data_IF_683299633226
#
_entry.id   IF_683299633226
#
_cell.length_a   1.000
_cell.length_b   1.000
_cell.length_c   1.000
_cell.angle_alpha   90.00
_cell.angle_beta   90.00
_cell.angle_gamma   90.00
#
_symmetry.space_group_name_H-M   'P 1'
#
loop_
_entity.id
_entity.type
_entity.pdbx_description
1 polymer ?
#
# COMPACT_ATOMS: atom_id res chain seq x y z
N UNK A 1 -20.74 38.77 -52.93
CA UNK A 1 -21.27 37.51 -51.86
C UNK A 1 -20.36 36.74 -51.58
N UNK A 2 -19.72 36.14 -50.26
CA UNK A 2 -19.64 36.59 -49.34
C UNK A 2 -18.71 36.25 -48.10
N UNK A 3 -18.02 36.32 -46.78
CA UNK A 3 -17.28 35.82 -46.16
C UNK A 3 -17.82 34.88 -45.49
N UNK A 4 -16.41 33.64 -44.65
CA UNK A 4 -16.65 33.14 -43.62
C UNK A 4 -16.96 31.95 -43.24
N UNK A 5 -15.58 31.44 -42.57
CA UNK A 5 -15.96 30.62 -41.29
C UNK A 5 -15.63 29.00 -41.09
N UNK A 6 -14.73 28.68 -40.17
CA UNK A 6 -14.37 27.90 -39.53
C UNK A 6 -15.31 26.46 -38.63
N UNK A 7 -14.83 25.78 -38.67
CA UNK A 7 -15.10 24.02 -37.91
C UNK A 7 -14.84 22.79 -38.25
N UNK A 8 -13.21 22.26 -38.09
CA UNK A 8 -12.73 22.10 -36.62
C UNK A 8 -13.91 20.58 -36.05
N UNK A 9 -13.47 19.63 -35.86
CA UNK A 9 -13.15 18.29 -35.14
C UNK A 9 -14.22 17.35 -34.87
N UNK A 10 -14.37 16.47 -35.15
CA UNK A 10 -14.74 15.15 -33.86
C UNK A 10 -13.69 13.99 -34.78
N UNK A 11 -12.58 13.98 -33.58
CA UNK A 11 -11.60 12.18 -33.56
C UNK A 11 -12.15 11.86 -32.77
N UNK A 12 -13.09 10.20 -32.88
CA UNK A 12 -13.05 9.68 -31.76
C UNK A 12 -12.26 9.12 -30.90
N UNK A 13 -12.97 9.59 -29.90
CA UNK A 13 -11.64 9.18 -28.70
C UNK A 13 -12.46 8.11 -27.81
N UNK A 14 -11.08 6.48 -28.50
CA UNK A 14 -11.62 5.39 -28.25
C UNK A 14 -10.78 5.42 -26.60
N UNK A 15 -12.14 5.74 -25.74
CA UNK A 15 -11.88 5.61 -24.32
C UNK A 15 -11.70 4.59 -23.89
N UNK A 16 -10.76 3.79 -23.64
CA UNK A 16 -10.15 2.29 -22.62
C UNK A 16 -11.03 2.58 -21.93
N UNK A 17 -12.08 2.04 -21.32
CA UNK A 17 -13.16 1.71 -20.51
C UNK A 17 -12.18 0.45 -20.24
N UNK A 18 -11.90 0.40 -18.92
CA UNK A 18 -11.20 -1.12 -18.36
C UNK A 18 -12.75 -1.37 -17.30
N UNK A 19 -13.27 -2.05 -17.94
CA UNK A 19 -14.64 -2.21 -17.65
C UNK A 19 -14.30 -3.26 -16.05
N UNK A 20 -14.45 -2.60 -14.60
CA UNK A 20 -14.02 -3.07 -13.83
C UNK A 20 -14.48 -4.47 -13.31
N UNK A 21 -14.37 -5.88 -13.68
CA UNK A 21 -15.32 -7.20 -13.27
C UNK A 21 -14.95 -7.56 -11.90
N UNK A 22 -14.93 -6.58 -11.02
CA UNK A 22 -14.85 -7.09 -9.51
C UNK A 22 -15.79 -7.25 -9.13
N UNK A 23 -16.16 -8.40 -8.23
CA UNK A 23 -17.34 -9.14 -7.89
C UNK A 23 -17.73 -8.33 -6.42
N UNK A 24 -16.93 -7.45 -6.01
CA UNK A 24 -17.15 -6.33 -4.90
C UNK A 24 -17.42 -5.10 -5.70
N UNK A 25 -19.00 -4.85 -5.57
CA UNK A 25 -19.66 -3.40 -5.82
C UNK A 25 -18.73 -2.31 -5.08
N UNK A 26 -18.19 -1.65 -6.05
CA UNK A 26 -17.77 -0.17 -5.50
C UNK A 26 -18.84 0.65 -5.53
N UNK A 27 -19.21 0.44 -3.78
CA UNK A 27 -19.88 2.17 -3.50
C UNK A 27 -19.19 2.97 -3.69
N UNK A 28 -19.54 4.34 -3.60
CA UNK A 28 -18.74 5.29 -3.58
C UNK A 28 -17.91 5.74 -2.30
N UNK A 29 -16.86 6.40 -2.60
CA UNK A 29 -15.87 6.50 -1.57
C UNK A 29 -16.36 7.57 -0.71
N UNK A 30 -17.15 8.01 -0.27
CA UNK A 30 -17.08 8.91 1.06
C UNK A 30 -16.18 8.77 2.03
N UNK A 31 -15.34 10.15 1.22
CA UNK A 31 -14.46 10.48 2.51
C UNK A 31 -15.57 11.13 3.46
N UNK A 32 -16.01 10.40 4.60
CA UNK A 32 -16.48 11.30 5.95
C UNK A 32 -15.30 11.76 6.84
N UNK A 33 -15.61 13.16 6.67
CA UNK A 33 -15.32 14.53 7.71
C UNK A 33 -15.74 13.33 9.17
N UNK A 34 -15.30 12.30 9.81
CA UNK A 34 -15.62 12.13 11.00
C UNK A 34 -14.25 12.69 12.05
N UNK A 35 -14.48 13.30 12.93
CA UNK A 35 -13.05 13.42 13.65
C UNK A 35 -12.49 12.21 13.99
N UNK A 36 -11.39 11.55 14.22
CA UNK A 36 -10.73 10.60 14.78
C UNK A 36 -10.93 10.78 16.26
N UNK A 37 -11.73 10.98 16.42
CA UNK A 37 -11.94 10.24 18.27
C UNK A 37 -12.19 9.17 18.23
N UNK A 38 -11.11 8.16 18.38
CA UNK A 38 -11.02 6.67 18.91
C UNK A 38 -11.11 6.93 20.33
N UNK A 39 -12.56 6.63 21.13
CA UNK A 39 -12.26 6.79 22.46
C UNK A 39 -11.15 5.55 22.93
N UNK A 40 -10.07 6.22 23.76
CA UNK A 40 -9.62 5.56 23.99
C UNK A 40 -9.84 4.47 24.87
N UNK A 41 -9.42 3.08 24.97
CA UNK A 41 -10.19 2.02 25.40
C UNK A 41 -10.28 2.09 26.53
N UNK A 42 -11.39 1.98 27.08
CA UNK A 42 -11.69 1.61 28.58
C UNK A 42 -11.99 -0.20 28.03
N UNK A 43 -10.74 -0.49 29.08
CA UNK A 43 -10.66 -2.00 28.28
C UNK A 43 -11.64 -3.04 28.63
N UNK A 44 -12.26 -3.65 27.95
CA UNK A 44 -13.02 -4.61 28.38
C UNK A 44 -12.09 -5.76 28.56
N UNK A 45 -11.50 -5.47 30.26
CA UNK A 45 -10.78 -6.93 30.62
C UNK A 45 -12.05 -7.85 31.22
N UNK A 46 -12.68 -8.32 29.81
CA UNK A 46 -12.73 -9.82 30.21
C UNK A 46 -11.69 -11.05 30.12
N UNK A 47 -11.91 -11.98 31.18
CA UNK A 47 -10.67 -12.80 31.06
C UNK A 47 -10.58 -13.50 29.71
N UNK A 48 -9.57 -12.82 28.45
CA UNK A 48 -9.51 -13.23 27.23
C UNK A 48 -8.49 -14.19 27.83
N UNK A 49 -8.76 -15.98 27.10
CA UNK A 49 -7.06 -17.00 27.49
C UNK A 49 -6.08 -16.13 26.25
N UNK A 50 -4.62 -15.83 26.73
CA UNK A 50 -3.81 -15.69 26.18
C UNK A 50 -3.76 -15.82 24.80
N UNK A 51 -3.45 -14.15 24.76
CA UNK A 51 -3.76 -13.55 23.12
C UNK A 51 -3.04 -14.12 22.14
N UNK A 52 -2.19 -14.37 22.85
CA UNK A 52 -0.67 -15.21 21.75
C UNK A 52 -1.06 -16.51 21.51
N UNK A 53 -2.20 -17.44 22.17
CA UNK A 53 -2.60 -18.83 21.38
C UNK A 53 -2.96 -18.52 20.21
N UNK A 54 -2.70 -19.53 19.57
CA UNK A 54 -2.96 -20.19 17.93
C UNK A 54 -4.75 -20.44 18.11
N UNK A 55 -5.53 -19.68 17.76
CA UNK A 55 -6.70 -20.07 17.75
C UNK A 55 -7.51 -21.21 16.51
N UNK A 56 -6.61 -20.95 15.34
CA UNK A 56 -6.74 -22.13 14.31
C UNK A 56 -5.51 -21.83 13.48
N UNK A 57 -5.19 -22.87 12.41
CA UNK A 57 -4.40 -22.59 11.51
C UNK A 57 -5.21 -22.76 9.71
N UNK A 58 -5.13 -21.62 9.24
CA UNK A 58 -5.38 -22.00 7.92
C UNK A 58 -4.49 -22.30 6.58
N UNK A 59 -5.01 -22.63 5.40
CA UNK A 59 -3.88 -22.55 4.28
C UNK A 59 -4.24 -21.00 3.80
N UNK A 60 -2.85 -20.75 3.19
CA UNK A 60 -2.93 -19.57 2.30
C UNK A 60 -3.87 -18.94 1.25
N UNK A 61 -3.61 -18.01 0.86
CA UNK A 61 -4.72 -17.76 -0.33
C UNK A 61 -3.57 -17.78 -1.46
N UNK A 62 -2.46 -17.40 -1.20
CA UNK A 62 -1.58 -16.63 -2.37
C UNK A 62 -0.34 -17.96 -2.63
N UNK A 63 -0.95 -18.94 -1.86
CA UNK A 63 0.13 -20.33 -2.20
C UNK A 63 -0.47 -20.81 -3.59
N UNK A 64 0.82 -21.69 -4.37
CA UNK A 64 1.27 -22.40 -5.14
C UNK A 64 1.13 -23.75 -4.66
N UNK A 65 0.41 -24.93 -5.79
CA UNK A 65 0.35 -26.24 -5.21
C UNK A 65 1.29 -26.84 -4.72
N UNK A 66 2.65 -26.82 -5.27
CA UNK A 66 4.38 -27.48 -4.35
C UNK A 66 4.66 -26.40 -2.97
N UNK A 67 3.76 -25.27 -2.56
CA UNK A 67 3.75 -24.25 -1.36
C UNK A 67 3.36 -23.79 -0.43
N UNK A 68 2.20 -25.01 -0.75
CA UNK A 68 1.05 -24.74 0.78
C UNK A 68 1.45 -24.57 2.00
N UNK A 69 1.39 -22.90 2.48
CA UNK A 69 1.71 -22.37 3.53
C UNK A 69 0.53 -22.64 4.23
N UNK A 70 0.79 -22.97 5.60
CA UNK A 70 -0.47 -22.85 6.87
C UNK A 70 -0.12 -21.20 7.31
N UNK A 71 -0.74 -20.61 8.02
CA UNK A 71 -0.69 -19.42 8.62
C UNK A 71 -1.56 -19.45 10.03
N UNK A 72 -0.93 -19.56 10.57
CA UNK A 72 -1.75 -19.53 12.57
C UNK A 72 -2.09 -17.76 12.67
N UNK A 73 -3.31 -17.98 13.05
CA UNK A 73 -4.35 -17.14 13.26
C UNK A 73 -4.40 -16.98 14.84
N UNK A 74 -4.22 -15.72 15.60
CA UNK A 74 -3.77 -16.08 17.53
C UNK A 74 -5.62 -15.53 17.42
N UNK A 75 -5.13 -15.52 18.78
CA UNK A 75 -7.04 -15.08 19.57
C UNK A 75 -6.87 -13.53 19.57
N UNK A 76 -5.30 -12.77 19.54
CA UNK A 76 -5.43 -11.22 19.20
C UNK A 76 -6.15 -10.90 17.84
N UNK A 77 -4.99 -11.29 17.10
CA UNK A 77 -5.76 -11.43 15.56
C UNK A 77 -7.09 -11.31 15.24
N UNK A 78 -7.76 -12.52 15.86
CA UNK A 78 -9.01 -12.50 16.16
C UNK A 78 -10.33 -11.45 16.99
N UNK A 79 -9.38 -11.27 18.05
CA UNK A 79 -9.92 -10.07 19.01
C UNK A 79 -9.72 -8.80 18.04
N UNK A 80 -9.04 -8.20 17.25
CA UNK A 80 -8.32 -7.37 16.97
C UNK A 80 -9.68 -7.31 15.57
N UNK A 81 -9.96 -8.45 14.95
CA UNK A 81 -11.14 -8.56 13.75
C UNK A 81 -12.81 -8.31 14.43
N UNK A 82 -12.84 -8.51 15.54
CA UNK A 82 -13.93 -8.32 15.70
C UNK A 82 -14.27 -6.98 16.40
N UNK A 83 -13.47 -6.38 17.22
CA UNK A 83 -13.01 -4.56 17.11
C UNK A 83 -13.45 -4.22 16.49
N UNK A 84 -13.49 -2.39 16.59
CA UNK A 84 -13.19 -1.70 15.41
C UNK A 84 -11.57 -1.58 15.25
N UNK A 85 -11.18 -1.22 14.10
CA UNK A 85 -12.15 -0.44 12.73
C UNK A 85 -12.96 -1.48 11.81
N UNK A 86 -12.70 -2.69 11.86
CA UNK A 86 -13.49 -3.99 10.96
C UNK A 86 -14.70 -4.39 11.65
N UNK A 87 -14.80 -4.81 13.04
CA UNK A 87 -16.00 -5.32 13.72
C UNK A 87 -16.54 -6.30 12.78
N UNK A 88 -15.78 -7.26 12.28
CA UNK A 88 -16.77 -8.29 11.44
C UNK A 88 -17.78 -9.27 12.13
N UNK A 89 -18.24 -9.42 11.41
CA UNK A 89 -19.41 -10.60 11.84
C UNK A 89 -19.31 -12.11 11.65
N UNK A 90 -19.88 -12.74 12.51
CA UNK A 90 -19.81 -14.31 12.73
C UNK A 90 -19.38 -14.91 10.85
N UNK A 91 -19.80 -14.59 10.04
CA UNK A 91 -19.86 -14.99 8.09
C UNK A 91 -18.65 -14.54 7.60
N UNK A 92 -17.89 -13.35 8.14
CA UNK A 92 -17.05 -12.69 7.16
C UNK A 92 -16.04 -13.16 8.15
N UNK A 93 -15.65 -13.51 9.40
CA UNK A 93 -14.80 -14.13 10.12
C UNK A 93 -14.48 -15.40 9.70
N UNK A 94 -15.78 -16.30 9.56
CA UNK A 94 -15.88 -17.64 9.08
C UNK A 94 -14.84 -18.01 8.13
N UNK A 95 -15.18 -16.60 6.49
CA UNK A 95 -14.64 -16.70 5.46
C UNK A 95 -13.47 -16.57 5.51
N UNK A 96 -12.52 -15.57 6.51
CA UNK A 96 -11.39 -14.89 6.64
C UNK A 96 -10.60 -16.52 7.02
N UNK A 97 -11.50 -17.36 8.39
CA UNK A 97 -10.86 -18.26 8.96
C UNK A 97 -10.84 -19.55 8.11
N UNK A 98 -11.28 -19.30 6.76
CA UNK A 98 -11.36 -19.95 5.70
C UNK A 98 -12.21 -21.93 5.99
N UNK A 99 -13.60 -21.34 6.84
CA UNK A 99 -13.83 -22.20 7.42
C UNK A 99 -15.32 -22.73 6.57
N UNK A 100 -15.28 -24.22 6.18
CA UNK A 100 -16.34 -24.83 5.32
C UNK A 100 -17.83 -24.04 5.75
N UNK A 101 -18.83 -23.83 4.64
CA UNK A 101 -19.73 -23.79 5.04
C UNK A 101 -20.83 -24.24 5.35
N UNK A 102 -21.58 -24.72 7.07
CA UNK A 102 -22.22 -25.63 7.13
C UNK A 102 -23.54 -24.73 8.29
N UNK A 103 -24.66 -25.56 8.08
CA UNK A 103 -25.82 -25.24 8.46
C UNK A 103 -25.51 -24.40 10.09
N UNK A 104 -24.61 -25.03 10.95
CA UNK A 104 -24.62 -24.59 12.24
C UNK A 104 -23.43 -23.76 12.62
N UNK A 105 -22.51 -23.63 11.39
CA UNK A 105 -21.28 -22.61 11.51
C UNK A 105 -21.00 -21.40 12.32
N UNK A 106 -21.97 -20.55 11.79
CA UNK A 106 -22.32 -19.57 12.87
C UNK A 106 -21.92 -19.76 14.60
N UNK A 107 -23.00 -20.51 14.65
CA UNK A 107 -23.43 -20.71 15.85
C UNK A 107 -21.75 -21.83 16.67
N UNK A 108 -21.20 -22.42 15.79
CA UNK A 108 -20.18 -23.21 16.38
C UNK A 108 -19.04 -22.24 16.48
N UNK A 109 -18.55 -21.11 15.40
CA UNK A 109 -17.99 -20.27 15.86
C UNK A 109 -17.99 -19.36 16.90
N UNK A 110 -19.37 -18.83 17.73
CA UNK A 110 -19.20 -18.39 18.51
C UNK A 110 -19.76 -19.05 19.84
N UNK A 111 -19.60 -20.40 19.98
CA UNK A 111 -19.39 -20.91 21.22
C UNK A 111 -18.35 -21.38 21.45
N UNK A 112 -17.36 -21.32 20.21
CA UNK A 112 -15.67 -21.25 20.04
C UNK A 112 -15.35 -20.16 20.83
N UNK A 113 -15.56 -19.16 19.98
CA UNK A 113 -15.09 -17.76 20.73
C UNK A 113 -15.34 -17.57 22.17
N UNK A 114 -16.83 -17.93 22.25
CA UNK A 114 -16.74 -17.84 24.22
C UNK A 114 -16.17 -18.56 24.80
N UNK A 115 -15.86 -19.60 24.21
CA UNK A 115 -14.90 -20.27 25.02
C UNK A 115 -13.18 -19.64 25.66
N UNK A 116 -12.91 -18.29 24.47
CA UNK A 116 -11.85 -18.18 24.75
C UNK A 116 -11.71 -16.83 25.57
N UNK A 117 -12.77 -16.44 25.64
CA UNK A 117 -13.53 -14.98 26.80
C UNK A 117 -14.00 -14.18 25.46
N UNK A 118 -14.07 -14.27 23.98
CA UNK A 118 -14.76 -13.89 22.81
C UNK A 118 -15.97 -13.52 22.51
N UNK A 119 -16.49 -12.54 22.82
CA UNK A 119 -18.02 -12.18 22.34
C UNK A 119 -18.27 -12.07 20.96
N UNK A 120 -19.40 -12.87 20.55
CA UNK A 120 -19.67 -11.76 18.90
C UNK A 120 -20.97 -12.04 18.92
N UNK A 121 -21.95 -10.73 19.16
CA UNK A 121 -22.99 -11.13 19.29
C UNK A 121 -24.14 -11.47 18.10
N UNK A 122 -24.69 -12.29 18.13
CA UNK A 122 -25.83 -12.08 16.69
C UNK A 122 -26.63 -10.99 16.50
N UNK A 123 -26.43 -10.62 14.77
CA UNK A 123 -27.32 -9.79 14.35
C UNK A 123 -26.21 -8.65 13.90
N UNK A 124 -24.61 -8.67 14.50
CA UNK A 124 -24.26 -7.55 14.38
C UNK A 124 -23.64 -7.08 12.92
N UNK A 125 -24.08 -5.83 12.66
CA UNK A 125 -24.06 -5.38 10.94
C UNK A 125 -22.35 -5.07 10.93
N UNK A 126 -21.70 -4.91 9.96
CA UNK A 126 -20.51 -4.79 9.22
C UNK A 126 -20.29 -3.33 9.61
N UNK A 127 -18.99 -2.81 10.30
CA UNK A 127 -18.53 -1.72 10.41
C UNK A 127 -17.93 -0.94 8.91
N UNK A 128 -16.77 -1.47 8.66
CA UNK A 128 -15.74 -0.97 7.91
C UNK A 128 -16.10 -1.35 6.47
N UNK A 129 -15.92 -0.75 5.47
CA UNK A 129 -15.73 -1.59 3.68
C UNK A 129 -15.08 -2.82 3.90
N UNK A 130 -15.18 -3.52 2.87
CA UNK A 130 -14.40 -5.19 2.82
C UNK A 130 -13.80 -4.88 1.22
N UNK A 131 -12.63 -5.02 1.91
CA UNK A 131 -11.63 -5.05 0.78
C UNK A 131 -11.28 -6.45 0.34
N UNK A 132 -10.06 -6.85 -0.69
CA UNK A 132 -9.25 -7.46 -0.89
C UNK A 132 -8.31 -7.94 0.52
N UNK A 133 -7.88 -6.82 0.96
CA UNK A 133 -7.07 -6.74 1.87
C UNK A 133 -7.59 -7.33 3.49
N UNK A 134 -9.29 -7.28 3.47
CA UNK A 134 -10.08 -8.26 4.29
C UNK A 134 -9.78 -9.58 4.47
N UNK A 135 -9.78 -10.15 2.74
CA UNK A 135 -8.85 -11.43 2.88
C UNK A 135 -8.28 -12.48 3.45
N UNK A 136 -7.00 -11.22 3.73
CA UNK A 136 -6.02 -11.90 4.10
C UNK A 136 -5.85 -12.24 5.66
N UNK A 137 -5.03 -13.22 6.15
CA UNK A 137 -4.76 -13.44 7.94
C UNK A 137 -3.89 -12.31 7.77
N UNK A 138 -3.30 -12.00 9.58
CA UNK A 138 -2.16 -10.97 9.13
C UNK A 138 -1.22 -11.77 8.84
N UNK A 139 -0.93 -13.11 9.07
CA UNK A 139 0.48 -13.81 8.48
C UNK A 139 0.94 -13.92 7.02
N UNK A 140 -0.44 -13.91 6.58
CA UNK A 140 -0.24 -13.81 5.02
C UNK A 140 0.36 -12.40 4.47
N UNK A 141 -0.41 -11.37 5.04
CA UNK A 141 -0.50 -10.18 4.62
C UNK A 141 1.04 -9.62 4.86
N UNK A 142 1.86 -9.82 6.28
CA UNK A 142 3.20 -9.35 6.22
C UNK A 142 4.05 -10.39 5.50
N UNK A 143 3.86 -11.61 5.14
CA UNK A 143 4.64 -12.25 4.03
C UNK A 143 4.49 -11.53 2.53
N UNK A 144 3.21 -11.46 2.29
CA UNK A 144 3.24 -10.21 0.76
C UNK A 144 4.18 -8.87 0.98
N UNK A 145 3.91 -8.60 2.20
CA UNK A 145 4.83 -6.84 2.20
C UNK A 145 6.16 -7.58 2.25
N UNK A 146 6.52 -8.85 2.59
CA UNK A 146 8.08 -8.90 2.48
C UNK A 146 8.72 -9.47 1.23
N UNK A 147 7.67 -9.77 0.38
CA UNK A 147 8.08 -10.52 -1.07
C UNK A 147 7.78 -9.45 -1.88
N UNK A 148 6.82 -8.28 -1.62
CA UNK A 148 7.00 -7.18 -2.17
C UNK A 148 7.94 -6.04 -1.92
N UNK A 149 8.81 -6.09 -0.80
CA UNK A 149 9.56 -5.31 -0.29
C UNK A 149 11.29 -6.16 -1.20
N UNK A 150 11.12 -7.39 -1.32
CA UNK A 150 12.20 -7.57 -1.94
C UNK A 150 12.09 -7.50 -3.51
N UNK A 151 10.83 -7.68 -3.72
CA UNK A 151 10.77 -7.63 -5.59
C UNK A 151 11.21 -5.91 -6.21
N UNK A 152 10.94 -4.74 -4.79
CA UNK A 152 10.72 -3.52 -5.42
C UNK A 152 12.76 -3.28 -5.08
N UNK A 153 12.87 -4.10 -4.27
CA UNK A 153 14.85 -3.85 -3.60
C UNK A 153 15.76 -4.44 -5.40
N UNK A 154 15.13 -5.69 -5.28
CA UNK A 154 15.98 -6.55 -6.65
C UNK A 154 15.64 -6.40 -8.00
N UNK A 155 14.03 -6.03 -7.90
CA UNK A 155 13.72 -6.12 -9.57
C UNK A 155 13.54 -4.76 -9.94
N UNK A 156 12.92 -3.93 -9.07
CA UNK A 156 12.55 -2.31 -9.83
C UNK A 156 14.09 -1.54 -10.50
N UNK A 157 14.13 -1.43 -11.14
CA UNK A 157 15.37 -0.63 -12.49
C UNK A 157 15.47 0.90 -12.13
N UNK A 158 16.18 1.32 -10.75
CA UNK A 158 16.19 2.01 -10.09
C UNK A 158 17.52 2.90 -10.99
N UNK A 159 18.67 2.04 -11.59
CA UNK A 159 19.47 2.80 -12.35
C UNK A 159 19.23 3.07 -13.84
N UNK A 160 18.77 2.49 -14.61
CA UNK A 160 18.33 2.75 -16.10
C UNK A 160 16.99 3.60 -15.70
N UNK A 161 16.35 3.83 -14.80
CA UNK A 161 15.12 5.11 -14.73
C UNK A 161 15.93 6.29 -14.25
N UNK A 162 16.76 6.30 -13.57
CA UNK A 162 17.50 7.46 -13.36
C UNK A 162 18.37 7.79 -14.43
N UNK A 163 19.22 7.40 -14.88
CA UNK A 163 19.85 7.71 -16.13
C UNK A 163 18.95 8.47 -17.20
N UNK A 164 17.66 7.57 -17.51
CA UNK A 164 17.05 7.82 -18.48
C UNK A 164 16.14 9.47 -18.11
N UNK A 165 16.19 9.73 -16.62
CA UNK A 165 15.45 10.81 -16.29
C UNK A 165 16.01 11.77 -15.65
N UNK A 166 17.62 11.73 -15.69
CA UNK A 166 18.54 12.78 -15.30
C UNK A 166 19.58 13.29 -16.31
N UNK A 167 19.18 12.00 -17.83
CA UNK A 167 19.68 12.89 -19.18
C UNK A 167 19.64 14.36 -19.39
N UNK A 168 18.34 14.63 -19.53
CA UNK A 168 17.84 15.75 -20.10
C UNK A 168 18.41 17.24 -18.97
N UNK A 169 18.92 16.81 -18.17
CA UNK A 169 19.46 17.78 -17.17
C UNK A 169 21.07 18.34 -17.28
N UNK A 170 22.06 17.12 -17.95
CA UNK A 170 22.78 17.47 -18.27
C UNK A 170 23.56 18.45 -18.98
N UNK A 171 22.84 18.84 -19.46
CA UNK A 171 23.40 20.17 -20.81
C UNK A 171 23.62 21.32 -20.23
N UNK A 172 23.44 21.75 -18.94
CA UNK A 172 23.88 22.95 -18.20
C UNK A 172 24.13 22.68 -16.87
N UNK A 173 25.08 23.47 -16.44
CA UNK A 173 25.50 23.97 -15.47
C UNK A 173 24.64 24.13 -14.14
N UNK A 174 23.74 25.09 -14.14
CA UNK A 174 22.98 25.52 -13.17
C UNK A 174 21.60 24.73 -13.27
N UNK A 175 21.35 24.17 -14.89
CA UNK A 175 20.15 22.77 -14.61
C UNK A 175 20.57 21.91 -14.12
N UNK A 176 21.96 21.21 -14.22
CA UNK A 176 22.32 20.05 -13.30
C UNK A 176 22.15 20.64 -11.59
N UNK A 177 22.74 21.78 -11.07
CA UNK A 177 22.50 22.22 -9.83
C UNK A 177 21.46 22.24 -9.67
N UNK A 178 20.01 22.82 -10.02
CA UNK A 178 18.80 22.46 -9.63
C UNK A 178 18.17 21.35 -9.39
N UNK A 179 18.35 20.37 -10.67
CA UNK A 179 18.12 19.10 -10.48
C UNK A 179 18.65 18.56 -9.29
N UNK A 180 19.97 18.62 -8.92
CA UNK A 180 20.52 18.04 -7.79
C UNK A 180 19.92 18.50 -6.59
N UNK A 181 19.54 19.72 -6.13
CA UNK A 181 19.10 20.30 -5.07
C UNK A 181 17.74 20.02 -5.28
N UNK A 182 16.65 19.62 -6.49
CA UNK A 182 15.15 18.67 -6.32
C UNK A 182 15.17 17.38 -5.54
N UNK A 183 16.73 16.41 -6.36
CA UNK A 183 17.02 15.00 -5.85
C UNK A 183 16.89 15.00 -4.20
N UNK A 184 18.24 15.68 -3.88
CA UNK A 184 17.96 15.91 -2.09
C UNK A 184 16.91 16.85 -1.25
N UNK A 185 15.92 17.33 -1.86
CA UNK A 185 15.01 17.90 -0.99
C UNK A 185 14.10 16.62 -1.34
N UNK A 186 13.67 15.81 -2.10
CA UNK A 186 12.78 14.78 -2.39
C UNK A 186 13.75 13.54 -1.56
N UNK A 187 15.06 13.61 -1.27
CA UNK A 187 15.36 12.63 -0.61
C UNK A 187 15.04 12.60 0.95
N UNK A 188 15.34 13.86 1.13
CA UNK A 188 14.84 14.47 2.49
C UNK A 188 13.42 14.23 3.06
N UNK A 189 12.82 14.36 2.10
CA UNK A 189 10.75 14.39 2.20
C UNK A 189 10.54 12.70 2.50
N UNK A 190 11.27 12.21 1.68
CA UNK A 190 10.91 10.44 1.50
C UNK A 190 11.34 9.96 2.88
N UNK A 191 12.65 10.19 3.41
CA UNK A 191 12.93 9.84 4.77
C UNK A 191 12.69 10.19 5.80
N UNK A 192 11.96 11.37 5.90
CA UNK A 192 10.84 11.92 7.02
C UNK A 192 9.79 10.90 7.49
N UNK A 193 9.23 11.08 5.60
CA UNK A 193 8.19 10.69 5.70
C UNK A 193 8.01 8.29 5.97
N UNK A 194 8.90 7.85 5.42
CA UNK A 194 9.45 6.26 6.30
C UNK A 194 9.65 6.48 7.84
N UNK A 195 10.58 7.19 8.38
CA UNK A 195 11.16 7.56 9.95
C UNK A 195 9.90 7.60 10.49
N UNK A 196 8.77 8.32 9.89
CA UNK A 196 6.89 8.61 10.78
C UNK A 196 6.40 6.76 10.83
N UNK A 197 6.50 6.29 9.67
CA UNK A 197 6.13 4.79 9.51
C UNK A 197 6.69 3.83 10.23
N UNK A 198 7.46 4.47 10.11
CA UNK A 198 8.75 2.86 11.12
C UNK A 198 8.39 3.07 12.93
N UNK A 199 8.41 4.55 13.17
CA UNK A 199 7.71 4.80 14.66
C UNK A 199 6.03 4.45 14.98
N UNK A 200 5.62 3.61 13.77
CA UNK A 200 3.90 3.35 14.19
C UNK A 200 4.23 1.94 15.34
N UNK A 201 3.72 2.35 16.29
CA UNK A 201 3.36 1.23 17.37
C UNK A 201 2.00 0.50 17.65
N UNK A 202 1.52 0.60 16.58
CA UNK A 202 -0.23 -0.29 16.55
C UNK A 202 0.58 -1.62 16.76
N UNK A 203 -0.61 -2.63 17.35
CA UNK A 203 -0.34 -3.86 17.98
C UNK A 203 -0.88 -4.51 16.86
N UNK A 204 -0.16 -5.30 16.34
CA UNK A 204 0.33 -6.36 15.40
C UNK A 204 0.61 -7.53 15.49
N UNK A 205 0.59 -8.70 15.64
CA UNK A 205 0.45 -9.95 16.04
C UNK A 205 0.89 -9.92 17.70
N UNK A 206 2.01 -10.61 17.97
CA UNK A 206 2.02 -10.50 19.39
C UNK A 206 2.74 -9.04 20.11
N UNK A 207 3.12 -8.35 19.38
CA UNK A 207 3.92 -7.11 20.22
C UNK A 207 2.98 -5.92 20.64
N UNK A 208 2.86 -5.10 21.95
CA UNK A 208 2.32 -4.15 22.20
C UNK A 208 3.20 -3.34 22.63
N UNK A 209 4.06 -2.58 21.68
CA UNK A 209 5.12 -1.42 22.00
C UNK A 209 4.15 -0.29 22.80
N UNK A 210 4.97 0.44 23.59
CA UNK A 210 4.75 1.75 24.26
C UNK A 210 4.35 2.64 22.91
N UNK A 211 3.53 3.37 22.94
CA UNK A 211 3.48 4.06 21.62
C UNK A 211 4.20 5.66 21.85
N UNK A 212 5.46 5.74 20.49
CA UNK A 212 5.98 7.11 20.91
C UNK A 212 5.97 7.86 19.71
N UNK A 213 4.39 8.59 19.27
CA UNK A 213 3.87 9.48 18.58
C UNK A 213 2.46 9.74 19.04
N UNK A 214 2.41 11.46 18.76
CA UNK A 214 1.23 11.76 19.24
C UNK A 214 0.27 10.70 18.99
N UNK A 215 -0.76 11.07 20.30
CA UNK A 215 -2.31 10.23 20.09
C UNK A 215 -2.95 10.59 18.70
N UNK A 216 -3.09 11.25 18.16
CA UNK A 216 -3.84 11.75 17.05
C UNK A 216 -3.20 10.97 15.36
N UNK A 217 -1.91 11.21 15.34
CA UNK A 217 -1.24 9.92 14.61
C UNK A 217 -0.85 8.87 14.91
N UNK A 218 -0.74 8.55 16.17
CA UNK A 218 -0.86 7.09 16.16
C UNK A 218 -2.45 6.22 16.02
N UNK A 219 -3.41 7.11 16.23
CA UNK A 219 -4.84 6.66 15.74
C UNK A 219 -4.94 6.43 14.54
N UNK A 220 -4.56 7.25 13.58
CA UNK A 220 -4.58 7.09 11.72
C UNK A 220 -3.67 6.03 11.27
N UNK A 221 -2.68 5.53 11.95
CA UNK A 221 -1.79 4.69 11.82
C UNK A 221 -2.10 3.24 12.36
N UNK A 222 -2.47 3.48 13.55
CA UNK A 222 -3.51 1.99 14.18
C UNK A 222 -4.65 2.21 12.72
N UNK A 223 -5.17 2.57 12.58
CA UNK A 223 -6.68 2.51 11.89
C UNK A 223 -6.30 1.65 10.68
N UNK A 224 -4.84 2.28 9.36
CA UNK A 224 -4.58 2.11 8.68
C UNK A 224 -3.64 0.44 8.73
N UNK A 225 -2.81 0.53 9.60
CA UNK A 225 -2.30 -1.22 10.07
C UNK A 225 -3.35 -1.82 10.34
N UNK A 226 -4.04 -1.41 11.56
CA UNK A 226 -5.61 -2.68 11.31
C UNK A 226 -6.30 -3.01 10.16
N UNK A 227 -6.82 -1.99 9.49
CA UNK A 227 -6.90 -2.45 8.08
C UNK A 227 -6.58 -3.17 6.60
N UNK A 228 -5.21 -2.50 6.88
CA UNK A 228 -4.57 -3.42 6.03
C UNK A 228 -3.87 -4.51 6.80
N UNK A 229 -3.83 -5.30 7.80
CA UNK A 229 -3.14 -5.98 8.61
C UNK A 229 -1.77 -6.50 8.56
N UNK A 230 -0.90 -5.10 8.87
CA UNK A 230 0.64 -4.44 8.93
C UNK A 230 0.89 -4.93 7.29
N UNK A 231 0.35 -4.93 5.78
CA UNK A 231 0.67 -5.20 4.58
C UNK A 231 0.93 -3.37 4.64
N UNK A 232 0.11 -2.52 4.86
CA UNK A 232 0.17 -1.11 3.92
C UNK A 232 1.26 -0.46 4.93
N UNK A 233 1.82 0.26 5.65
CA UNK A 233 3.03 0.48 6.22
C UNK A 233 4.26 0.36 5.31
N UNK A 234 4.50 -0.82 5.26
CA UNK A 234 5.74 -1.64 4.76
C UNK A 234 5.13 -2.26 3.48
N UNK A 235 4.18 -2.37 3.33
CA UNK A 235 4.49 -1.84 1.18
C UNK A 235 4.66 -0.30 0.81
N UNK A 236 4.23 0.49 1.44
CA UNK A 236 4.66 2.26 1.51
C UNK A 236 6.19 2.50 1.54
N UNK A 237 6.40 1.47 2.81
CA UNK A 237 8.14 1.72 2.83
C UNK A 237 9.03 1.29 2.18
N UNK A 238 8.45 -0.20 1.80
CA UNK A 238 9.43 -0.54 0.40
C UNK A 238 9.55 0.15 -0.76
N UNK A 239 8.08 0.91 -1.23
CA UNK A 239 7.73 1.84 -2.45
C UNK A 239 8.75 3.01 -2.18
N UNK A 240 8.61 3.36 -1.55
CA UNK A 240 9.72 4.76 -0.99
C UNK A 240 11.19 4.80 -0.71
N UNK A 241 11.01 3.27 -0.81
CA UNK A 241 12.72 2.89 -0.67
C UNK A 241 13.61 2.66 -2.23
N UNK A 242 12.47 2.10 -2.68
CA UNK A 242 12.88 1.70 -4.57
C UNK A 242 12.14 3.49 -5.00
N UNK A 243 11.86 4.42 -4.85
CA UNK A 243 12.39 5.76 -4.75
C UNK A 243 13.02 6.40 -4.50
N UNK A 244 14.29 6.27 -3.21
CA UNK A 244 15.15 6.51 -2.57
C UNK A 244 16.28 6.02 -3.40
N UNK A 245 16.27 4.33 -3.74
CA UNK A 245 17.00 3.77 -4.68
C UNK A 245 17.34 4.78 -5.71
N UNK A 246 16.00 5.21 -6.80
CA UNK A 246 16.11 5.38 -7.58
C UNK A 246 17.19 7.09 -7.86
N UNK A 247 16.61 8.08 -6.81
CA UNK A 247 17.16 9.20 -6.02
C UNK A 247 18.67 9.01 -6.40
N UNK A 248 19.18 8.26 -5.20
CA UNK A 248 20.71 7.42 -5.11
C UNK A 248 21.82 7.72 -6.61
N UNK A 249 20.84 6.77 -7.66
CA UNK A 249 21.65 6.77 -8.68
C UNK A 249 21.80 7.75 -9.52
N UNK A 250 20.25 8.44 -9.48
CA UNK A 250 20.31 9.56 -10.38
C UNK A 250 21.15 10.98 -9.27
N UNK A 251 21.54 10.89 -8.47
CA UNK A 251 22.51 11.89 -7.61
C UNK A 251 24.13 10.85 -8.42
N UNK A 252 24.23 10.01 -8.56
CA UNK A 252 25.73 9.34 -9.20
C UNK A 252 25.80 9.59 -10.19
N UNK A 253 24.51 10.02 -11.30
CA UNK A 253 24.82 10.10 -12.55
C UNK A 253 25.32 11.82 -12.63
N UNK A 254 24.65 12.71 -11.93
CA UNK A 254 24.91 14.13 -12.25
C UNK A 254 26.65 14.02 -11.45
N UNK A 255 27.01 13.69 -10.29
CA UNK A 255 27.84 13.63 -9.55
C UNK A 255 29.53 13.09 -10.59
N UNK A 256 29.13 12.14 -11.45
CA UNK A 256 30.09 11.70 -12.61
C UNK A 256 30.04 13.01 -13.62
N UNK A 257 28.75 13.55 -13.82
CA UNK A 257 28.72 14.35 -15.10
C UNK A 257 29.81 15.90 -14.54
N UNK A 258 29.82 16.03 -13.11
CA UNK A 258 30.71 17.11 -12.94
C UNK A 258 32.19 16.98 -12.83
N UNK A 259 33.08 15.15 -12.80
CA UNK A 259 34.37 14.94 -13.01
C UNK A 259 34.73 14.57 -14.50
N UNK A 260 33.55 14.95 -14.90
CA UNK A 260 33.91 14.34 -16.70
C UNK A 260 33.41 15.58 -17.53
N UNK A 261 33.77 17.23 -17.44
CA UNK A 261 33.10 18.13 -18.26
C UNK A 261 33.77 18.03 -19.64
N UNK A 262 34.10 16.80 -20.04
CA UNK A 262 34.76 17.11 -21.27
C UNK A 262 34.22 16.46 -22.40
N UNK A 263 32.65 15.55 -22.09
CA UNK A 263 32.07 14.65 -22.83
C UNK A 263 30.66 15.38 -23.38
N UNK A 264 30.55 16.46 -22.86
CA UNK A 264 29.24 17.55 -23.34
C UNK A 264 29.29 17.34 -24.49
N UNK A 265 29.37 16.85 -25.97
CA UNK A 265 28.81 17.52 -27.06
C UNK A 265 26.94 18.21 -26.80
N UNK A 266 26.94 19.26 -27.72
CA UNK A 266 26.00 20.22 -27.25
C UNK A 266 25.21 18.89 -27.75
N UNK A 267 23.25 18.71 -27.33
CA UNK A 267 22.58 18.03 -27.71
C UNK A 267 21.93 18.42 -29.32
N UNK A 268 22.28 17.97 -29.86
CA UNK A 268 21.87 18.04 -31.44
C UNK A 268 20.23 17.46 -31.39
N UNK A 269 19.27 18.17 -30.31
CA UNK A 269 17.75 17.90 -30.35
C UNK A 269 17.29 18.54 -31.58
N UNK A 270 18.04 18.98 -32.75
CA UNK A 270 17.02 19.77 -33.83
C UNK A 270 17.09 19.24 -35.12
N UNK A 271 17.94 18.20 -35.17
CA UNK A 271 17.97 17.42 -36.51
C UNK A 271 17.24 16.07 -36.87
N UNK A 272 16.60 15.70 -36.18
CA UNK A 272 15.51 15.09 -36.22
C UNK A 272 13.77 15.08 -36.13
N UNK A 273 13.54 16.12 -36.22
CA UNK A 273 12.64 16.73 -36.80
C UNK A 273 12.44 17.34 -38.23
N UNK A 274 13.66 17.84 -38.55
CA UNK A 274 13.32 18.41 -39.87
C UNK A 274 13.64 17.46 -40.95
N UNK A 275 14.16 15.63 -40.64
CA UNK A 275 14.12 14.88 -41.44
C UNK A 275 12.92 13.86 -42.07
N UNK A 276 11.90 14.31 -41.13
CA UNK A 276 10.79 13.68 -41.60
C UNK A 276 9.26 14.39 -42.24
N UNK A 277 9.75 15.80 -42.57
CA UNK A 277 9.50 16.46 -43.23
C UNK A 277 9.00 16.35 -44.69
N UNK A 278 10.24 15.99 -44.90
CA UNK A 278 10.95 16.21 -46.38
C UNK A 278 10.65 15.09 -47.18
N UNK A 279 10.06 14.12 -46.60
CA UNK A 279 9.77 13.12 -47.47
C UNK A 279 8.14 12.91 -47.83
N UNK A 280 7.38 14.00 -47.34
CA UNK A 280 6.01 14.26 -47.90
C UNK A 280 5.83 14.87 -48.83
N UNK A 281 6.28 15.11 -49.53
CA UNK A 281 6.02 15.82 -51.20
C UNK A 281 5.77 15.22 -52.08
#
# INVERSE_FOLDING_TARGET
>A
MAHSMEEVQNVDNQHLLLQDQTVIRKGPISMTKNPLSLPCQKELEGAVMNPTEVFCSVPGRLSLLSSTSKYKVTVAEVQRRLSPPECLNASLLGGVLRRAKSKNGGRSLREKLDKIGLNLPAGRRKAAHVTLLTSLVEGEAVHLARDFAYVCETEFPSKPVAEYLTRPHLGGRNEMAARKNMLLAAQQVCKEFTELLTRDRTPNGNNRPTPVLETNIQNCLSHFSLITHGFGSQAICAAVSAVQNYIKEALAVIDKSYMNPGDQSPADSNKTLEKMEKHRK
#
